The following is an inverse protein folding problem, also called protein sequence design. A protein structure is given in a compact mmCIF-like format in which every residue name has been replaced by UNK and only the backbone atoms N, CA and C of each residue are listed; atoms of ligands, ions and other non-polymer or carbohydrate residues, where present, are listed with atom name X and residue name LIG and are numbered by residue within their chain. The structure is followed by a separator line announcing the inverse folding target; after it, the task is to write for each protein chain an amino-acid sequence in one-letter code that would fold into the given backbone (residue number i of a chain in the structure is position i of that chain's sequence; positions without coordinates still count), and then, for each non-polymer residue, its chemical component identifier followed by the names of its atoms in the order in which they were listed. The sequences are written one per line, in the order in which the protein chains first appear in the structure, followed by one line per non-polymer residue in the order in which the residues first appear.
data_IF_542678277916
#
_entry.id   IF_542678277916
#
_cell.length_a   1.000
_cell.length_b   1.000
_cell.length_c   1.000
_cell.angle_alpha   90.00
_cell.angle_beta   90.00
_cell.angle_gamma   90.00
#
_symmetry.space_group_name_H-M   'P 1'
#
loop_
_entity.id
_entity.type
_entity.pdbx_description
1 polymer ?
#
# COMPACT_ATOMS: atom_id res chain seq x y z
N UNK A 1 -18.26 6.11 25.06
CA UNK A 1 -16.80 6.53 25.07
C UNK A 1 -17.02 6.56 23.71
N UNK A 2 -15.67 7.33 22.64
CA UNK A 2 -15.68 7.64 21.58
C UNK A 2 -14.14 6.86 20.86
N UNK A 3 -14.76 6.09 19.94
CA UNK A 3 -13.61 5.34 19.61
C UNK A 3 -12.26 5.56 18.99
N UNK A 4 -11.29 5.75 18.60
CA UNK A 4 -9.86 6.41 18.30
C UNK A 4 -10.05 6.28 17.08
N UNK A 5 -10.28 7.14 16.33
CA UNK A 5 -10.49 7.58 14.81
C UNK A 5 -8.69 7.25 14.37
N UNK A 6 -8.65 6.39 13.51
CA UNK A 6 -6.99 6.10 13.10
C UNK A 6 -6.92 6.50 12.43
N UNK A 7 -5.41 7.30 12.68
CA UNK A 7 -4.22 8.15 12.21
C UNK A 7 -4.07 8.10 10.72
N UNK A 8 -4.83 8.58 9.49
CA UNK A 8 -4.07 8.51 8.37
C UNK A 8 -2.75 8.68 8.40
N UNK A 9 -1.86 7.12 8.07
CA UNK A 9 -0.56 7.33 8.22
C UNK A 9 0.00 8.39 6.76
N UNK A 10 0.56 9.52 6.87
CA UNK A 10 0.43 10.28 5.65
C UNK A 10 2.19 9.41 4.95
N UNK A 11 1.87 8.62 3.93
CA UNK A 11 3.09 8.22 3.55
C UNK A 11 3.99 8.99 2.61
N UNK A 12 4.78 9.56 3.17
CA UNK A 12 5.81 10.49 2.44
C UNK A 12 6.31 9.97 1.07
N UNK A 13 5.90 9.88 0.17
CA UNK A 13 6.90 9.19 -1.01
C UNK A 13 7.88 10.78 -1.52
N UNK A 14 9.37 10.52 -1.39
CA UNK A 14 10.40 11.19 -1.71
C UNK A 14 10.31 11.10 -3.35
N UNK A 15 9.95 12.15 -4.12
CA UNK A 15 10.19 12.42 -5.90
C UNK A 15 11.23 11.47 -6.00
N UNK A 16 12.71 11.33 -5.20
CA UNK A 16 14.05 10.97 -5.93
C UNK A 16 13.66 9.51 -5.22
N UNK A 17 12.60 8.90 -5.04
CA UNK A 17 12.61 7.35 -5.24
C UNK A 17 13.22 6.40 -6.17
N UNK A 18 14.49 6.54 -6.83
CA UNK A 18 14.83 6.05 -7.78
C UNK A 18 14.24 4.56 -7.77
N UNK A 19 14.07 3.88 -9.08
CA UNK A 19 13.77 2.51 -9.11
C UNK A 19 14.63 1.27 -8.65
N UNK A 20 13.67 1.61 -7.21
CA UNK A 20 14.27 0.31 -6.60
C UNK A 20 14.00 -0.62 -6.87
N UNK A 21 13.27 -1.18 -7.47
CA UNK A 21 13.59 -2.69 -8.58
C UNK A 21 15.01 -2.87 -9.20
N UNK A 22 15.17 -1.63 -10.12
CA UNK A 22 16.94 -1.93 -10.86
C UNK A 22 17.69 -1.24 -10.18
N UNK A 23 17.50 -1.26 -8.75
CA UNK A 23 18.83 -0.97 -7.77
C UNK A 23 18.92 -2.02 -6.97
N UNK A 24 17.62 -2.69 -6.96
CA UNK A 24 17.84 -4.22 -6.15
C UNK A 24 18.37 -5.40 -7.26
N UNK A 25 17.93 -5.33 -8.36
CA UNK A 25 18.83 -5.98 -9.38
C UNK A 25 20.39 -6.22 -9.61
N UNK A 26 20.68 -4.35 -8.80
CA UNK A 26 21.82 -4.40 -9.60
C UNK A 26 22.86 -5.18 -8.17
N UNK A 27 21.92 -5.43 -6.75
CA UNK A 27 22.44 -5.23 -5.57
C UNK A 27 22.73 -4.26 -5.00
N UNK A 28 22.56 -3.13 -5.41
CA UNK A 28 22.86 -1.98 -5.21
C UNK A 28 22.11 -1.20 -3.70
N UNK A 29 21.21 -2.23 -3.33
CA UNK A 29 20.15 -2.23 -2.08
C UNK A 29 19.52 -3.75 -1.64
N UNK A 30 19.01 -3.53 -0.72
CA UNK A 30 18.60 -5.10 -0.22
C UNK A 30 17.15 -5.17 -0.72
N UNK A 31 16.75 -6.18 -1.03
CA UNK A 31 15.03 -6.51 -1.25
C UNK A 31 13.92 -6.18 -0.26
N UNK A 32 12.80 -5.47 -0.13
CA UNK A 32 12.19 -5.15 0.92
C UNK A 32 11.30 -6.13 1.33
N UNK A 33 11.37 -6.52 2.50
CA UNK A 33 10.61 -7.73 2.84
C UNK A 33 9.37 -7.49 2.48
N UNK A 34 8.89 -8.92 2.12
CA UNK A 34 7.14 -9.27 1.64
C UNK A 34 6.19 -9.04 2.61
N UNK A 35 5.20 -8.18 2.58
CA UNK A 35 4.19 -8.46 3.98
C UNK A 35 3.51 -10.03 3.99
N UNK A 36 3.57 -10.13 4.96
CA UNK A 36 3.15 -11.03 5.79
C UNK A 36 1.68 -11.90 5.41
N UNK A 37 0.91 -10.66 4.84
CA UNK A 37 -0.61 -10.62 4.68
C UNK A 37 -1.02 -10.17 3.40
N UNK A 38 -0.23 -10.06 2.68
CA UNK A 38 -0.33 -9.88 1.28
C UNK A 38 -1.24 -10.41 0.58
N UNK A 39 -2.09 -10.47 -0.02
CA UNK A 39 -2.86 -11.71 -0.54
C UNK A 39 -4.38 -12.44 0.35
N UNK A 40 -4.18 -12.14 1.89
CA UNK A 40 -4.87 -13.00 2.50
C UNK A 40 -6.15 -12.89 2.54
N UNK A 41 -6.43 -11.04 2.06
CA UNK A 41 -7.83 -10.04 2.28
C UNK A 41 -8.32 -10.59 0.90
N UNK A 42 -9.66 -11.11 1.73
CA UNK A 42 -10.81 -11.15 0.15
C UNK A 42 -11.47 -9.74 -0.20
N UNK A 43 -10.95 -9.53 -1.53
CA UNK A 43 -11.74 -8.29 -1.48
C UNK A 43 -12.99 -8.38 -1.39
N UNK A 44 -13.98 -7.37 -0.74
CA UNK A 44 -15.34 -7.50 -0.86
C UNK A 44 -16.01 -7.55 -2.14
N UNK A 45 -17.05 -8.21 -2.69
CA UNK A 45 -17.55 -8.18 -3.20
C UNK A 45 -18.75 -6.93 -3.55
N UNK A 46 -18.35 -5.21 -3.56
CA UNK A 46 -19.13 -4.39 -3.43
C UNK A 46 -19.48 -4.54 -4.98
N UNK A 47 -21.24 -4.15 -4.64
CA UNK A 47 -21.83 -3.78 -5.87
C UNK A 47 -21.64 -2.26 -6.26
N UNK A 48 -21.63 -2.06 -7.54
CA UNK A 48 -21.64 -1.00 -8.07
C UNK A 48 -22.33 0.27 -7.51
N UNK A 49 -22.32 1.36 -7.04
CA UNK A 49 -22.55 2.83 -6.09
C UNK A 49 -23.95 2.79 -7.10
N UNK A 50 -25.28 2.73 -7.21
CA UNK A 50 -26.19 2.94 -8.21
C UNK A 50 -26.07 4.33 -8.14
N UNK A 51 -25.88 4.25 -9.60
CA UNK A 51 -25.65 6.10 -10.18
C UNK A 51 -27.20 6.57 -9.80
N UNK A 52 -26.81 8.17 -9.37
CA UNK A 52 -27.45 8.72 -9.11
C UNK A 52 -28.43 9.00 -10.33
N UNK A 53 -29.67 8.38 -10.84
CA UNK A 53 -30.30 9.27 -12.07
C UNK A 53 -30.95 10.53 -11.50
#
# INVERSE_FOLDING_TARGET
MADPQPRQAQRRIDSSAADTGTLVKLGLVDPQPIPQYEGLFIEPDVPPADSPE
#
